data_IF_794860935156
#
_entry.id   IF_794860935156
#
_cell.length_a   1.000
_cell.length_b   1.000
_cell.length_c   1.000
_cell.angle_alpha   90.00
_cell.angle_beta   90.00
_cell.angle_gamma   90.00
#
_symmetry.space_group_name_H-M   'P 1'
#
loop_
_entity.id
_entity.type
_entity.pdbx_description
1 polymer ?
#
# COMPACT_ATOMS: atom_id res chain seq x y z
N UNK A 1 8.67 -12.52 20.22
CA UNK A 1 9.46 -13.51 18.69
C UNK A 1 10.00 -14.40 19.64
N UNK A 2 9.59 -15.75 19.43
CA UNK A 2 10.73 -16.65 19.54
C UNK A 2 11.83 -16.72 18.96
N UNK A 3 12.69 -18.11 19.43
CA UNK A 3 14.15 -17.95 18.17
C UNK A 3 14.13 -18.41 17.47
N UNK A 4 12.99 -19.47 16.79
CA UNK A 4 12.84 -20.13 16.01
C UNK A 4 12.33 -18.94 14.96
N UNK A 5 11.20 -17.89 15.78
CA UNK A 5 10.60 -16.86 14.53
C UNK A 5 11.68 -16.31 14.36
N UNK A 6 12.95 -15.88 15.10
CA UNK A 6 13.80 -15.19 14.84
C UNK A 6 14.44 -15.30 13.61
N UNK A 7 15.44 -16.84 13.89
CA UNK A 7 15.94 -17.46 12.81
C UNK A 7 15.16 -17.25 11.23
N UNK A 8 13.88 -17.48 11.27
CA UNK A 8 12.86 -17.42 10.21
C UNK A 8 13.17 -15.99 9.35
N UNK A 9 13.27 -14.83 10.23
CA UNK A 9 13.17 -13.55 10.18
C UNK A 9 14.77 -13.05 9.54
N UNK A 10 15.03 -13.46 9.62
CA UNK A 10 16.78 -13.34 9.65
C UNK A 10 17.40 -14.03 8.37
N UNK A 11 16.87 -15.66 8.36
CA UNK A 11 17.00 -16.04 6.90
C UNK A 11 16.33 -15.06 5.57
N UNK A 12 15.08 -14.88 6.29
CA UNK A 12 14.61 -14.55 4.67
C UNK A 12 14.93 -13.05 4.61
N UNK A 13 15.59 -12.07 5.48
CA UNK A 13 16.10 -11.01 5.19
C UNK A 13 17.51 -11.43 4.56
N UNK A 14 18.47 -11.82 4.86
CA UNK A 14 19.59 -12.48 4.16
C UNK A 14 19.46 -12.83 2.91
N UNK A 15 18.17 -13.74 2.38
CA UNK A 15 17.79 -14.21 1.28
C UNK A 15 17.21 -12.94 0.39
N UNK A 16 16.51 -11.68 0.87
CA UNK A 16 16.17 -10.91 0.18
C UNK A 16 17.34 -9.99 0.01
N UNK A 17 18.37 -9.45 1.12
CA UNK A 17 19.84 -9.21 0.58
C UNK A 17 20.31 -9.45 -0.42
N UNK A 18 20.18 -10.97 -0.91
CA UNK A 18 21.02 -11.53 -2.00
C UNK A 18 20.32 -11.61 -3.34
N UNK A 19 18.96 -11.50 -3.52
CA UNK A 19 18.02 -11.14 -4.77
C UNK A 19 17.99 -10.04 -4.55
N UNK A 20 17.65 -9.32 -4.05
CA UNK A 20 16.56 -7.49 -4.38
C UNK A 20 17.35 -7.00 -5.84
N UNK A 21 18.48 -6.78 -6.23
CA UNK A 21 18.88 -6.59 -6.98
C UNK A 21 18.61 -7.14 -8.95
N UNK A 22 18.71 -8.41 -8.36
CA UNK A 22 17.94 -9.30 -9.63
C UNK A 22 16.26 -9.31 -9.98
N UNK A 23 15.79 -9.01 -8.14
CA UNK A 23 14.19 -8.99 -8.34
C UNK A 23 13.66 -7.85 -8.94
N UNK A 24 14.50 -6.66 -8.67
CA UNK A 24 14.24 -5.40 -8.92
C UNK A 24 14.42 -5.12 -10.43
N UNK A 25 15.45 -5.81 -10.61
CA UNK A 25 15.32 -5.55 -12.82
C UNK A 25 14.68 -6.50 -13.58
N UNK A 26 13.63 -7.68 -13.00
CA UNK A 26 12.94 -8.22 -13.21
C UNK A 26 11.38 -7.59 -13.51
N UNK A 27 11.06 -6.62 -11.90
CA UNK A 27 9.74 -6.09 -11.87
C UNK A 27 10.20 -4.81 -12.77
N UNK A 28 11.18 -4.25 -12.82
CA UNK A 28 11.44 -3.15 -13.74
C UNK A 28 11.99 -2.92 -15.09
N UNK A 29 11.98 -3.77 -15.39
CA UNK A 29 12.47 -4.13 -16.60
C UNK A 29 12.71 -2.86 -17.55
N UNK A 30 13.34 -2.76 -18.20
CA UNK A 30 13.36 -1.24 -19.46
C UNK A 30 12.77 -1.59 -20.28
N UNK A 31 12.94 -3.20 -21.04
CA UNK A 31 12.51 -3.62 -22.02
C UNK A 31 11.09 -3.50 -22.15
N UNK A 32 10.23 -3.85 -21.05
CA UNK A 32 8.71 -3.41 -20.63
C UNK A 32 8.33 -2.47 -20.32
N UNK A 33 8.48 -1.65 -19.29
CA UNK A 33 8.46 -0.09 -18.74
C UNK A 33 9.56 0.51 -19.50
N UNK A 34 9.42 1.22 -20.37
CA UNK A 34 10.80 2.07 -21.07
C UNK A 34 11.01 3.41 -20.35
N UNK A 35 11.62 3.87 -20.33
CA UNK A 35 11.81 5.59 -19.58
C UNK A 35 10.70 6.39 -20.11
N UNK A 36 10.32 7.56 -18.81
CA UNK A 36 9.14 8.55 -19.25
C UNK A 36 10.06 9.79 -19.25
N UNK A 37 9.65 10.54 -20.12
CA UNK A 37 9.77 12.10 -19.83
C UNK A 37 9.54 12.79 -18.06
N UNK A 38 7.72 12.68 -18.33
CA UNK A 38 7.36 13.01 -17.04
C UNK A 38 6.44 12.02 -16.23
N UNK A 39 7.53 11.19 -15.83
CA UNK A 39 7.36 10.02 -15.25
C UNK A 39 5.95 10.28 -13.92
N UNK A 40 4.91 9.45 -13.56
CA UNK A 40 4.09 9.65 -12.24
C UNK A 40 4.68 8.71 -11.14
N UNK A 41 4.17 9.15 -9.82
CA UNK A 41 4.35 8.06 -8.90
C UNK A 41 2.90 8.48 -7.83
N UNK A 42 2.31 7.16 -8.20
CA UNK A 42 1.26 6.87 -7.62
C UNK A 42 1.36 6.16 -6.22
N UNK A 43 1.00 6.92 -4.99
CA UNK A 43 0.58 5.89 -3.86
C UNK A 43 -0.64 5.79 -3.14
N UNK A 44 -1.11 4.01 -3.03
CA UNK A 44 -2.67 4.03 -3.09
C UNK A 44 -2.20 4.17 -1.17
N UNK A 45 -3.43 4.32 -0.37
CA UNK A 45 -3.94 4.73 0.60
C UNK A 45 -4.81 4.33 1.11
N UNK A 46 -5.26 3.98 2.37
CA UNK A 46 -6.73 3.21 2.74
C UNK A 46 -6.59 1.95 3.83
N UNK A 47 -7.38 1.76 4.53
CA UNK A 47 -7.15 0.71 5.65
C UNK A 47 -7.42 -1.16 4.71
N UNK A 48 -6.97 -1.88 5.66
CA UNK A 48 -6.93 -3.05 4.71
C UNK A 48 -8.11 -3.46 4.12
N UNK A 49 -8.64 -4.36 3.67
CA UNK A 49 -10.27 -4.18 2.92
C UNK A 49 -10.58 -3.19 2.24
N UNK A 50 -9.75 -2.10 1.66
CA UNK A 50 -10.60 -1.11 1.68
C UNK A 50 -10.80 -1.01 0.02
N UNK A 51 -10.27 -1.83 -0.44
CA UNK A 51 -10.44 -2.11 -2.24
C UNK A 51 -9.34 -1.77 -2.80
N UNK A 52 -8.43 -1.22 -1.95
CA UNK A 52 -6.78 -0.41 -3.15
C UNK A 52 -6.64 -1.57 -4.34
N UNK A 53 -6.49 -2.92 -3.61
CA UNK A 53 -5.79 -3.58 -4.70
C UNK A 53 -6.61 -4.35 -6.15
N UNK A 54 -8.11 -3.60 -5.76
CA UNK A 54 -8.69 -3.91 -6.95
C UNK A 54 -9.20 -2.66 -7.87
N UNK A 55 -8.91 -1.29 -7.23
CA UNK A 55 -9.23 0.24 -7.18
C UNK A 55 -7.51 0.14 -8.23
N UNK A 56 -6.50 -0.36 -7.86
CA UNK A 56 -5.21 -0.33 -8.69
C UNK A 56 -4.82 -0.72 -9.80
N UNK A 57 -5.50 -2.27 -9.99
CA UNK A 57 -5.75 -3.40 -10.86
C UNK A 57 -6.86 -2.25 -11.85
N UNK A 58 -8.21 -1.77 -11.64
CA UNK A 58 -8.96 -0.79 -12.51
C UNK A 58 -8.23 0.38 -13.07
N UNK A 59 -7.07 1.24 -12.19
CA UNK A 59 -6.79 2.16 -12.63
C UNK A 59 -5.66 1.73 -13.23
N UNK A 60 -4.49 0.89 -13.61
CA UNK A 60 -4.13 -0.05 -14.82
C UNK A 60 -4.72 -0.10 -15.85
N UNK A 61 -6.14 -0.89 -15.92
CA UNK A 61 -6.45 -1.03 -17.02
C UNK A 61 -6.81 0.39 -17.81
N UNK A 62 -6.98 1.46 -16.95
CA UNK A 62 -7.07 2.66 -17.93
C UNK A 62 -6.12 3.30 -18.45
N UNK A 63 -5.15 2.72 -18.96
CA UNK A 63 -3.77 3.13 -19.57
C UNK A 63 -3.34 2.19 -20.81
N UNK A 64 -2.99 2.54 -21.51
CA UNK A 64 -2.70 2.11 -22.67
C UNK A 64 -1.26 1.38 -23.02
N UNK A 65 -1.02 2.01 -21.66
CA UNK A 65 1.15 0.93 -21.44
C UNK A 65 0.55 0.55 -19.80
N UNK A 66 1.21 -0.80 -19.79
CA UNK A 66 1.13 -1.30 -18.66
C UNK A 66 2.33 -0.52 -17.89
N UNK A 67 2.10 0.01 -16.27
CA UNK A 67 2.84 0.46 -15.44
C UNK A 67 3.47 -0.14 -14.12
N UNK A 68 4.01 0.24 -13.42
CA UNK A 68 4.38 -0.88 -12.46
C UNK A 68 4.02 -0.89 -11.23
N UNK A 69 3.75 -2.02 -11.06
CA UNK A 69 2.95 -2.06 -9.33
C UNK A 69 3.86 -2.53 -8.57
N UNK A 70 4.09 -1.48 -7.76
CA UNK A 70 4.99 -2.27 -6.55
C UNK A 70 3.58 -2.91 -5.34
N UNK A 71 4.03 -4.32 -4.82
CA UNK A 71 3.12 -4.28 -3.99
C UNK A 71 3.73 -5.41 -3.08
N UNK A 72 4.02 -5.37 -1.79
CA UNK A 72 4.20 -6.11 -0.51
C UNK A 72 3.81 -7.44 -0.30
N UNK A 73 2.41 -7.39 -0.65
CA UNK A 73 1.49 -8.44 -0.33
C UNK A 73 2.32 -9.40 -1.43
N UNK A 74 2.15 -8.82 -3.11
CA UNK A 74 2.83 -9.80 -4.21
C UNK A 74 4.30 -10.41 -3.81
N UNK A 75 4.57 -9.15 -3.44
CA UNK A 75 6.35 -10.05 -2.83
C UNK A 75 6.71 -11.01 -2.33
N UNK A 76 5.26 -11.15 -1.00
CA UNK A 76 6.17 -12.49 -0.26
C UNK A 76 6.29 -13.61 -0.55
N UNK A 77 5.50 -14.30 -1.95
CA UNK A 77 5.53 -15.36 -2.52
C UNK A 77 7.10 -15.69 -2.87
N UNK A 78 8.21 -15.02 -3.33
CA UNK A 78 9.01 -14.73 -3.16
C UNK A 78 10.38 -15.42 -1.83
N UNK A 79 8.62 -15.47 -0.50
CA UNK A 79 9.99 -15.90 0.75
C UNK A 79 9.15 -17.86 0.83
N UNK A 80 8.49 -18.17 -0.05
CA UNK A 80 7.89 -19.64 0.19
C UNK A 80 8.95 -20.59 0.44
N UNK A 81 9.87 -20.55 -0.17
CA UNK A 81 11.03 -21.36 0.44
C UNK A 81 11.90 -21.05 1.54
N UNK A 82 11.57 -20.23 2.20
CA UNK A 82 12.00 -19.49 3.50
C UNK A 82 11.22 -19.47 4.45
N UNK A 83 10.01 -20.67 4.29
CA UNK A 83 8.85 -20.56 4.84
C UNK A 83 7.83 -19.70 5.48
N UNK A 84 7.55 -18.96 3.99
CA UNK A 84 6.34 -18.24 4.24
C UNK A 84 5.02 -19.13 3.72
N UNK A 85 3.98 -18.75 4.93
CA UNK A 85 3.28 -19.28 4.64
C UNK A 85 1.82 -18.58 5.13
N UNK A 86 1.88 -17.16 4.83
CA UNK A 86 0.66 -16.47 4.90
C UNK A 86 0.24 -15.94 6.07
N UNK A 87 0.11 -17.18 7.02
CA UNK A 87 -0.05 -16.60 8.70
C UNK A 87 0.72 -16.10 9.18
N UNK A 88 2.40 -16.17 9.00
CA UNK A 88 3.54 -16.00 9.68
C UNK A 88 3.92 -14.49 8.94
N UNK A 89 3.19 -14.13 8.23
CA UNK A 89 3.67 -12.66 7.38
C UNK A 89 4.21 -11.60 8.26
N UNK A 90 3.54 -11.22 9.50
CA UNK A 90 4.58 -10.72 10.45
C UNK A 90 6.28 -10.81 10.50
N UNK A 91 6.56 -11.89 9.96
CA UNK A 91 7.99 -12.80 10.36
C UNK A 91 8.32 -11.99 8.99
N UNK A 92 7.97 -11.99 8.32
CA UNK A 92 8.67 -11.86 6.32
C UNK A 92 8.63 -10.38 6.05
N UNK A 93 7.84 -9.67 6.93
CA UNK A 93 7.90 -8.05 6.90
C UNK A 93 9.20 -7.16 6.53
N UNK A 94 9.98 -7.44 7.30
CA UNK A 94 11.61 -6.78 7.08
C UNK A 94 12.10 -7.12 5.47
N UNK A 95 12.22 -8.80 5.44
CA UNK A 95 12.75 -9.03 4.35
C UNK A 95 12.06 -8.71 2.34
N UNK A 96 10.83 -8.55 2.86
CA UNK A 96 9.75 -7.71 2.09
C UNK A 96 9.77 -6.20 1.71
N UNK A 97 10.61 -5.46 2.65
CA UNK A 97 10.32 -4.05 2.80
C UNK A 97 12.11 -3.98 2.03
N UNK A 98 12.66 -4.60 2.20
CA UNK A 98 14.14 -4.39 1.34
C UNK A 98 13.61 -5.10 -0.35
N UNK A 99 12.54 -5.50 -0.17
CA UNK A 99 12.60 -5.98 -1.93
C UNK A 99 12.05 -4.86 -2.49
N UNK A 100 10.66 -3.94 -1.90
CA UNK A 100 9.80 -2.98 -2.35
C UNK A 100 10.82 -1.66 -2.41
N UNK A 101 11.41 -1.61 -1.49
CA UNK A 101 12.67 -0.78 -1.24
C UNK A 101 13.20 -0.16 -2.30
N UNK A 102 13.98 -1.64 -2.71
CA UNK A 102 15.01 -2.05 -3.77
C UNK A 102 14.12 -1.35 -5.14
N UNK A 103 13.12 -1.95 -5.50
CA UNK A 103 12.26 -1.89 -6.72
C UNK A 103 12.11 -0.01 -6.93
N UNK A 104 11.32 0.22 -5.59
CA UNK A 104 11.34 2.13 -5.27
C UNK A 104 12.74 2.60 -5.82
N UNK A 105 13.46 2.45 -5.66
CA UNK A 105 14.86 3.09 -5.73
C UNK A 105 15.21 2.97 -7.12
N UNK A 106 14.62 1.61 -7.69
CA UNK A 106 15.26 1.49 -8.98
C UNK A 106 14.43 2.23 -10.30
N UNK A 107 13.14 2.16 -9.84
CA UNK A 107 12.12 2.95 -10.72
C UNK A 107 12.38 4.57 -10.48
N UNK A 108 12.42 4.97 -9.79
CA UNK A 108 12.72 6.44 -9.24
C UNK A 108 14.21 6.51 -9.90
N UNK A 109 15.45 5.57 -10.00
CA UNK A 109 16.33 6.37 -11.26
C UNK A 109 15.81 5.68 -12.53
N UNK A 110 15.01 4.76 -12.87
CA UNK A 110 15.02 4.58 -14.31
C UNK A 110 13.94 5.44 -14.81
N UNK A 111 13.05 7.02 -14.23
CA UNK A 111 12.34 7.35 -14.50
C UNK A 111 11.27 6.99 -14.88
N UNK A 112 10.86 5.97 -14.50
CA UNK A 112 9.63 5.14 -14.71
C UNK A 112 8.58 5.62 -13.86
N UNK A 113 6.94 5.26 -14.72
CA UNK A 113 5.89 5.80 -13.72
C UNK A 113 5.57 3.99 -12.55
N UNK A 114 4.99 4.60 -11.27
CA UNK A 114 4.72 3.49 -10.55
C UNK A 114 3.36 3.94 -9.86
N UNK A 115 2.76 2.73 -9.29
CA UNK A 115 2.08 2.63 -8.10
C UNK A 115 2.64 1.57 -6.92
N UNK A 116 2.48 2.20 -6.02
CA UNK A 116 3.05 1.57 -4.77
C UNK A 116 1.83 1.03 -3.99
N UNK A 117 1.43 0.09 -3.89
CA UNK A 117 0.18 -0.43 -3.43
C UNK A 117 0.15 -0.92 -1.75
N UNK A 118 -0.27 -0.17 -0.79
CA UNK A 118 0.21 0.11 0.52
C UNK A 118 -0.83 0.94 1.29
N UNK A 119 -1.15 0.78 2.88
CA UNK A 119 -2.02 1.46 3.45
C UNK A 119 -1.70 2.75 3.84
N UNK A 120 -0.31 3.24 3.45
CA UNK A 120 0.47 4.99 3.68
C UNK A 120 0.06 5.45 5.21
N UNK A 121 -0.19 4.30 6.13
CA UNK A 121 0.47 4.88 7.40
C UNK A 121 1.06 5.40 8.02
N UNK A 122 2.26 5.29 7.85
CA UNK A 122 3.55 5.83 8.46
C UNK A 122 4.29 7.30 7.89
N UNK A 123 3.94 8.31 8.63
CA UNK A 123 3.65 9.66 7.94
C UNK A 123 5.29 9.88 7.61
N UNK A 124 6.26 9.59 8.39
CA UNK A 124 7.62 9.74 8.50
C UNK A 124 7.96 9.17 7.19
N UNK A 125 7.80 8.06 6.45
CA UNK A 125 8.50 7.11 6.10
C UNK A 125 7.73 7.68 4.20
N UNK A 126 6.49 7.76 4.68
CA UNK A 126 5.73 8.57 3.35
C UNK A 126 6.45 9.84 2.91
N UNK A 127 6.34 10.66 3.98
CA UNK A 127 6.77 11.92 3.20
C UNK A 127 8.23 12.04 2.86
N UNK A 128 9.18 10.86 3.09
CA UNK A 128 10.09 10.35 2.50
C UNK A 128 10.32 10.52 1.13
N UNK A 129 9.54 9.17 1.43
CA UNK A 129 9.33 8.58 -0.31
C UNK A 129 9.06 9.77 -0.87
N UNK A 130 7.91 10.89 -1.01
CA UNK A 130 7.05 11.86 -1.56
C UNK A 130 8.35 12.45 -2.09
N UNK A 131 8.85 13.10 -0.85
CA UNK A 131 10.22 14.22 -1.13
C UNK A 131 11.33 13.53 -1.98
N UNK A 132 11.24 12.26 -2.24
CA UNK A 132 12.12 11.31 -3.20
C UNK A 132 11.53 11.60 -4.50
N UNK A 133 10.19 11.50 -4.69
CA UNK A 133 9.94 11.53 -6.20
C UNK A 133 9.70 13.02 -6.16
N UNK A 134 9.37 13.75 -5.39
CA UNK A 134 9.22 15.59 -6.09
C UNK A 134 10.81 15.71 -6.32
N UNK A 135 11.44 15.55 -5.86
CA UNK A 135 13.01 15.46 -5.62
C UNK A 135 13.73 15.36 -7.16
N UNK A 136 12.69 14.13 -7.67
CA UNK A 136 13.58 13.73 -8.88
C UNK A 136 12.67 14.27 -10.47
N UNK A 137 11.94 15.53 -10.20
CA UNK A 137 10.67 16.21 -10.87
C UNK A 137 9.48 15.02 -11.36
N UNK A 138 9.08 14.48 -10.39
CA UNK A 138 7.95 13.57 -10.59
C UNK A 138 6.35 14.03 -10.66
N UNK A 139 5.58 13.49 -10.72
CA UNK A 139 4.21 14.06 -10.49
C UNK A 139 3.91 12.85 -9.54
N UNK A 140 3.38 13.59 -8.32
CA UNK A 140 3.19 12.64 -7.27
C UNK A 140 1.05 12.86 -6.82
N UNK A 141 0.70 11.65 -7.04
CA UNK A 141 -0.81 11.62 -6.53
C UNK A 141 -0.42 10.55 -5.25
N UNK A 142 -1.39 10.89 -4.35
CA UNK A 142 -1.72 9.98 -3.65
C UNK A 142 -3.40 9.24 -4.15
N UNK A 143 -3.87 8.18 -4.11
CA UNK A 143 -4.94 7.25 -4.35
C UNK A 143 -5.75 6.91 -3.07
N UNK A 144 -6.61 7.95 -2.20
CA UNK A 144 -6.79 7.23 -0.93
C UNK A 144 -8.02 6.79 -1.14
N UNK A 145 -8.62 5.06 -1.49
CA UNK A 145 -9.54 4.26 -1.21
C UNK A 145 -10.19 4.08 0.38
N UNK A 146 -11.18 4.60 0.14
CA UNK A 146 -12.25 4.37 1.08
C UNK A 146 -13.18 3.73 1.51
N UNK A 147 -13.35 2.94 2.39
CA UNK A 147 -14.38 1.84 2.56
C UNK A 147 -14.99 2.21 4.16
N UNK A 148 -16.01 1.92 4.28
CA UNK A 148 -16.86 1.78 5.83
C UNK A 148 -15.69 0.92 6.41
N UNK A 149 -15.40 1.25 7.64
CA UNK A 149 -14.36 0.15 8.39
C UNK A 149 -14.95 -1.32 8.66
N UNK A 150 -16.39 -1.27 9.19
CA UNK A 150 -17.10 -2.73 9.46
C UNK A 150 -17.09 -3.90 8.23
N UNK A 151 -17.37 -2.93 7.43
CA UNK A 151 -17.62 -3.91 5.73
C UNK A 151 -15.75 -4.24 4.99
N UNK A 152 -15.20 -3.00 5.13
CA UNK A 152 -13.53 -3.69 4.92
C UNK A 152 -12.96 -4.48 6.07
N UNK A 153 -13.57 -4.88 7.21
CA UNK A 153 -13.32 -5.99 7.65
C UNK A 153 -13.78 -6.99 7.31
N UNK A 154 -15.34 -7.51 7.00
CA UNK A 154 -15.55 -8.65 6.70
C UNK A 154 -14.67 -8.95 5.46
N UNK A 155 -14.21 -8.22 4.72
CA UNK A 155 -12.97 -8.00 3.62
C UNK A 155 -11.70 -8.89 3.99
N UNK A 156 -11.21 -7.94 5.14
CA UNK A 156 -10.35 -8.74 5.39
C UNK A 156 -10.27 -10.58 6.02
N UNK A 157 -11.29 -10.54 6.58
CA UNK A 157 -11.72 -11.96 7.52
C UNK A 157 -11.94 -13.09 6.25
N UNK A 158 -12.79 -12.50 5.51
CA UNK A 158 -13.00 -13.76 4.06
C UNK A 158 -11.57 -13.35 3.44
N UNK A 159 -10.52 -12.50 3.27
CA UNK A 159 -9.07 -12.77 2.73
C UNK A 159 -8.39 -14.25 3.41
N UNK A 160 -8.38 -13.62 5.20
CA UNK A 160 -7.89 -14.67 5.89
C UNK A 160 -8.28 -16.06 5.52
N UNK A 161 -9.69 -16.29 5.46
CA UNK A 161 -9.94 -17.54 4.88
C UNK A 161 -9.39 -18.45 3.79
N UNK A 162 -8.79 -17.23 2.57
CA UNK A 162 -8.53 -17.76 1.16
C UNK A 162 -7.16 -18.13 1.15
N UNK A 163 -6.30 -16.64 1.55
CA UNK A 163 -5.04 -16.32 1.21
C UNK A 163 -4.53 -16.83 2.85
N UNK A 164 -5.01 -17.59 4.14
CA UNK A 164 -3.83 -17.51 5.46
C UNK A 164 -3.94 -15.84 5.91
N UNK A 165 -3.66 -15.18 5.20
CA UNK A 165 -3.11 -13.70 6.26
C UNK A 165 -3.87 -12.98 6.60
N UNK A 166 -3.69 -13.62 8.18
CA UNK A 166 -4.13 -13.01 9.39
C UNK A 166 -3.63 -11.20 9.51
N UNK A 167 -4.39 -10.84 10.03
CA UNK A 167 -4.49 -9.05 10.33
C UNK A 167 -5.01 -9.11 11.73
N UNK A 168 -4.62 -8.96 12.68
CA UNK A 168 -4.87 -8.31 13.86
C UNK A 168 -5.86 -7.43 13.77
N UNK A 169 -7.27 -7.43 14.76
CA UNK A 169 -8.37 -6.30 14.65
C UNK A 169 -7.18 -5.34 15.30
N UNK A 170 -6.80 -5.12 15.97
CA UNK A 170 -6.00 -3.94 16.92
C UNK A 170 -5.24 -2.95 15.55
N UNK A 171 -4.31 -4.24 14.99
CA UNK A 171 -3.98 -3.56 13.81
C UNK A 171 -4.64 -2.77 12.72
N UNK A 172 -5.71 -3.74 12.46
CA UNK A 172 -6.97 -3.10 11.28
C UNK A 172 -7.34 -1.71 11.75
N UNK A 173 -7.74 -1.51 12.85
CA UNK A 173 -8.32 -0.48 13.80
C UNK A 173 -7.36 0.71 13.48
N UNK A 174 -6.20 0.52 14.14
CA UNK A 174 -4.95 1.37 13.93
C UNK A 174 -4.61 2.03 12.62
N UNK A 175 -4.61 1.06 11.91
CA UNK A 175 -3.93 1.50 10.11
C UNK A 175 -5.48 2.19 9.60
N UNK A 176 -7.02 2.01 9.63
CA UNK A 176 -7.57 2.74 9.08
C UNK A 176 -7.66 4.55 9.56
N UNK A 177 -7.70 4.24 10.90
CA UNK A 177 -7.31 5.84 11.21
C UNK A 177 -6.21 5.96 11.16
N UNK A 178 -4.93 5.83 10.82
CA UNK A 178 -3.62 6.44 10.71
C UNK A 178 -3.93 6.50 9.54
N UNK A 179 -4.17 5.65 8.11
CA UNK A 179 -4.16 6.17 6.91
C UNK A 179 -4.92 7.43 6.71
N UNK A 180 -5.34 7.17 7.14
CA UNK A 180 -6.87 8.80 6.90
C UNK A 180 -5.73 10.21 7.89
N UNK A 181 -5.10 10.02 8.55
CA UNK A 181 -4.28 10.99 8.96
C UNK A 181 -3.23 11.21 8.40
N UNK A 182 -2.33 10.49 7.96
CA UNK A 182 -1.02 10.58 7.34
C UNK A 182 -1.59 11.47 6.04
N UNK A 183 -2.44 10.96 5.45
CA UNK A 183 -3.07 11.17 3.56
C UNK A 183 -3.48 13.06 4.13
N UNK A 184 -4.10 13.03 5.28
CA UNK A 184 -4.46 14.79 5.61
C UNK A 184 -3.32 15.34 5.59
N UNK A 185 -1.95 14.91 7.00
CA UNK A 185 -0.79 15.97 6.96
C UNK A 185 0.05 15.51 5.94
N UNK A 186 0.14 15.07 5.31
CA UNK A 186 0.86 14.82 3.75
C UNK A 186 0.06 16.06 3.01
N UNK A 187 -0.84 16.13 2.65
CA UNK A 187 -1.96 17.06 1.63
C UNK A 187 -1.72 18.30 2.47
N UNK A 188 -1.66 18.75 3.68
CA UNK A 188 -1.27 20.11 4.34
C UNK A 188 0.14 20.50 3.92
N UNK A 189 1.17 19.49 4.57
CA UNK A 189 2.40 19.57 4.34
C UNK A 189 3.25 19.77 2.96
N UNK A 190 2.83 19.23 1.16
CA UNK A 190 3.25 19.43 0.00
C UNK A 190 2.17 20.21 -0.42
N UNK A 191 1.08 20.31 0.05
CA UNK A 191 0.18 21.76 -0.80
C UNK A 191 -0.20 20.57 -1.97
N UNK A 192 -0.10 22.06 -2.97
CA UNK A 192 -0.17 21.88 -4.70
C UNK A 192 1.23 21.33 -5.08
N UNK A 193 1.91 20.68 -4.39
CA UNK A 193 3.27 19.74 -4.92
C UNK A 193 2.68 18.64 -5.24
N UNK A 194 1.78 17.77 -4.50
CA UNK A 194 1.23 16.82 -4.31
C UNK A 194 -0.76 16.62 -4.66
N UNK A 195 -0.95 15.83 -5.35
CA UNK A 195 -2.72 15.18 -5.48
C UNK A 195 -3.08 14.59 -4.88
N UNK A 196 -4.00 14.51 -4.52
CA UNK A 196 -5.04 13.29 -3.65
C UNK A 196 -6.60 13.31 -4.31
N UNK A 197 -6.47 12.02 -4.30
CA UNK A 197 -7.69 11.83 -5.05
C UNK A 197 -8.11 10.81 -3.96
N UNK A 198 -9.82 10.67 -4.32
CA UNK A 198 -10.46 10.19 -2.78
C UNK A 198 -11.51 9.23 -3.55
N UNK A 199 -11.58 7.69 -3.72
CA UNK A 199 -12.41 7.20 -3.99
C UNK A 199 -13.32 6.27 -2.75
N UNK A 200 -14.46 6.50 -3.09
CA UNK A 200 -15.24 6.25 -2.37
C UNK A 200 -15.48 4.43 -2.72
N UNK A 201 -15.97 3.60 -2.35
CA UNK A 201 -16.39 2.26 -1.97
C UNK A 201 -18.15 2.60 -1.80
N UNK A 202 -18.54 1.20 -2.46
CA UNK A 202 -19.92 1.31 -1.76
C UNK A 202 -20.31 -0.27 -1.28
N UNK A 203 -20.87 -0.93 -0.68
CA UNK A 203 -21.19 -1.90 0.15
C UNK A 203 -20.55 -3.42 -0.45
N UNK A 204 -20.43 -3.46 -2.13
CA UNK A 204 -19.69 -4.47 -2.81
C UNK A 204 -18.47 -3.91 -2.95
N UNK A 205 -17.48 -3.29 -2.79
CA UNK A 205 -16.28 -2.81 -3.23
C UNK A 205 -16.50 -2.27 -4.62
N UNK A 206 -17.30 -1.31 -5.40
CA UNK A 206 -17.64 -0.78 -6.21
C UNK A 206 -17.43 0.54 -6.25
N UNK A 207 -16.86 1.55 -7.30
CA UNK A 207 -16.59 3.11 -7.05
C UNK A 207 -18.10 3.27 -7.05
N UNK A 208 -18.12 4.45 -5.99
CA UNK A 208 -19.17 4.79 -6.22
C UNK A 208 -19.33 6.12 -5.83
N UNK A 209 -17.91 6.68 -5.80
CA UNK A 209 -18.19 8.45 -5.70
C UNK A 209 -16.70 8.45 -5.56
N UNK A 210 -16.09 9.79 -6.83
CA UNK A 210 -14.31 10.04 -7.08
C UNK A 210 -14.78 11.42 -6.79
N UNK A 211 -13.47 11.76 -5.87
CA UNK A 211 -13.02 12.88 -6.10
C UNK A 211 -11.50 13.77 -6.27
N UNK A 212 -11.47 14.27 -6.93
CA UNK A 212 -10.23 14.67 -7.71
C UNK A 212 -9.51 15.74 -6.69
N UNK A 213 -8.03 15.61 -6.60
CA UNK A 213 -7.50 16.94 -5.56
C UNK A 213 -8.03 17.46 -5.01
N UNK A 214 -8.66 16.43 -3.74
CA UNK A 214 -9.03 16.81 -2.50
C UNK A 214 -8.28 17.81 -1.58
N UNK A 215 -8.47 18.91 -1.06
CA UNK A 215 -7.63 19.56 -0.06
C UNK A 215 -7.59 18.87 1.45
N UNK A 216 -8.70 18.06 1.86
CA UNK A 216 -9.22 16.90 3.29
C UNK A 216 -10.03 16.16 2.64
N UNK A 217 -9.73 14.80 3.62
CA UNK A 217 -10.73 13.72 3.15
C UNK A 217 -11.87 14.17 4.50
N UNK A 218 -11.47 14.55 5.26
CA UNK A 218 -12.38 14.70 6.35
C UNK A 218 -13.76 15.80 5.83
N UNK A 219 -13.80 16.22 4.95
CA UNK A 219 -14.99 17.52 4.07
C UNK A 219 -15.41 16.51 3.14
N UNK A 220 -14.86 14.95 2.54
CA UNK A 220 -16.13 14.19 1.95
C UNK A 220 -16.02 13.09 2.76
N UNK A 221 -15.86 12.68 3.77
CA UNK A 221 -15.99 11.37 4.54
C UNK A 221 -15.84 11.50 5.94
N UNK A 222 -17.33 11.75 6.34
CA UNK A 222 -17.04 12.17 8.15
C UNK A 222 -17.04 10.77 8.90
N UNK A 223 -16.23 11.19 9.99
CA UNK A 223 -15.52 10.02 11.08
C UNK A 223 -17.45 9.75 11.78
N UNK A 224 -17.03 8.44 11.59
CA UNK A 224 -18.42 7.96 12.06
C UNK A 224 -18.43 7.27 13.37
N UNK A 225 -16.79 6.82 13.43
CA UNK A 225 -15.92 5.38 14.79
C UNK A 225 -15.15 6.82 15.56
N UNK A 226 -14.99 6.21 16.49
CA UNK A 226 -13.91 6.14 17.52
C UNK A 226 -13.46 4.75 17.85
N UNK A 227 -12.11 4.67 18.04
CA UNK A 227 -11.41 3.58 18.22
C UNK A 227 -11.85 2.95 18.86
N UNK A 228 -13.05 2.81 20.39
CA UNK A 228 -13.01 2.20 20.95
C UNK A 228 -15.06 1.98 20.55
N UNK A 229 -15.55 2.89 19.94
CA UNK A 229 -17.11 2.14 18.95
C UNK A 229 -16.80 1.30 18.03
N UNK A 230 -15.41 1.48 17.41
CA UNK A 230 -14.99 0.74 16.17
C UNK A 230 -14.76 -0.41 17.07
N UNK A 231 -14.38 -0.89 17.81
CA UNK A 231 -13.65 -2.33 18.36
C UNK A 231 -14.83 -2.64 18.89
N UNK A 232 -16.18 -1.99 19.01
CA UNK A 232 -17.47 -2.57 19.61
C UNK A 232 -18.02 -3.15 18.79
N UNK A 233 -17.93 -2.52 17.01
CA UNK A 233 -19.13 -2.95 16.36
C UNK A 233 -18.00 -4.29 15.18
N UNK A 234 -16.85 -4.19 16.09
CA UNK A 234 -15.73 -5.43 14.80
C UNK A 234 -15.87 -6.93 16.44
N UNK A 235 -16.33 -6.56 17.58
CA UNK A 235 -16.49 -7.68 18.16
C UNK A 235 -17.95 -8.41 17.85
N UNK A 236 -18.85 -7.77 17.77
CA UNK A 236 -20.37 -8.61 17.03
C UNK A 236 -20.13 -9.71 16.30
N UNK A 237 -19.45 -10.63 16.54
CA UNK A 237 -19.95 -12.13 15.64
C UNK A 237 -20.39 -12.78 17.24
#
# INVERSE_FOLDING_TARGET
MTDNERAIQDEATEHARKIKKKFAKTVADKARYPKEADPVSVFMAGSPGAGKTEASKALLEQFDSEVIRIDADEYRDEFREQGYTGDNSWLFQPAVSILVEKVYDLVIGQKQSFILDGTLTNYEKAKKNIERSLGKGRSVHILYVYQDPVRAWEFVRARETVEGRKIPRERFIEQYFAARDCVNALKRHFGNRIRVDLLLQDRDNQLSRYSANIDNIDSHVVEKYTTSSLEDRLTSD
#
